data_IF_584423648200
#
_entry.id   IF_584423648200
#
_cell.length_a   1.000
_cell.length_b   1.000
_cell.length_c   1.000
_cell.angle_alpha   90.00
_cell.angle_beta   90.00
_cell.angle_gamma   90.00
#
_symmetry.space_group_name_H-M   'P 1'
#
loop_
_entity.id
_entity.type
_entity.pdbx_description
1 polymer ?
#
# COMPACT_ATOMS: atom_id res chain seq x y z
N UNK A 1 2.42 57.66 -47.41
CA UNK A 1 0.65 57.29 -47.19
C UNK A 1 1.37 55.62 -46.63
N UNK A 2 1.95 55.31 -45.48
CA UNK A 2 1.69 53.88 -45.29
C UNK A 2 1.98 53.16 -43.66
N UNK A 3 1.02 52.83 -43.14
CA UNK A 3 1.56 51.50 -42.03
C UNK A 3 1.59 52.41 -40.91
N UNK A 4 0.60 52.34 -39.91
CA UNK A 4 0.13 51.97 -38.74
C UNK A 4 -0.99 51.51 -38.42
N UNK A 5 -1.27 50.50 -38.79
CA UNK A 5 -2.25 49.54 -38.37
C UNK A 5 -1.61 48.11 -37.74
N UNK A 6 -1.01 47.75 -36.56
CA UNK A 6 -0.59 46.16 -36.09
C UNK A 6 0.11 46.98 -34.64
N UNK A 7 -0.83 47.69 -34.11
CA UNK A 7 -0.54 47.87 -32.03
C UNK A 7 -1.00 47.37 -31.54
N UNK A 8 -2.47 47.30 -32.02
CA UNK A 8 -3.60 46.51 -31.52
C UNK A 8 -3.54 44.85 -30.91
N UNK A 9 -3.31 43.92 -31.85
CA UNK A 9 -3.01 42.67 -31.92
C UNK A 9 -2.07 41.68 -30.94
N UNK A 10 -0.64 42.84 -31.26
CA UNK A 10 0.38 42.26 -30.27
C UNK A 10 -0.40 41.99 -28.69
N UNK A 11 -0.63 43.40 -28.27
CA UNK A 11 -1.56 43.43 -27.00
C UNK A 11 -2.56 41.98 -26.64
N UNK A 12 -3.35 41.80 -27.15
CA UNK A 12 -4.37 41.02 -27.60
C UNK A 12 -3.58 39.57 -27.34
N UNK A 13 -2.37 39.49 -28.29
CA UNK A 13 -2.09 37.97 -27.00
C UNK A 13 -0.71 37.84 -26.71
N UNK A 14 -0.70 39.17 -25.71
CA UNK A 14 0.12 39.04 -24.27
C UNK A 14 -1.06 38.96 -23.41
N UNK A 15 -2.29 39.56 -23.44
CA UNK A 15 -3.42 38.94 -22.90
C UNK A 15 -3.64 37.44 -22.82
N UNK A 16 -3.69 36.75 -23.32
CA UNK A 16 -4.16 35.32 -23.62
C UNK A 16 -3.05 34.53 -23.45
N UNK A 17 -1.92 34.57 -23.07
CA UNK A 17 -0.66 33.93 -21.93
C UNK A 17 -0.63 34.28 -20.39
N UNK A 18 -1.40 35.39 -19.90
CA UNK A 18 -1.51 34.90 -18.75
C UNK A 18 -3.49 34.90 -18.28
N UNK A 19 -3.15 33.46 -18.53
CA UNK A 19 -4.72 32.90 -18.08
C UNK A 19 -4.03 31.06 -17.67
N UNK A 20 -2.75 31.18 -17.93
CA UNK A 20 -2.65 29.78 -16.67
C UNK A 20 -1.96 30.27 -15.02
N UNK A 21 -2.88 30.41 -14.49
CA UNK A 21 -3.11 30.72 -13.15
C UNK A 21 -4.01 30.38 -12.26
N UNK A 22 -3.75 29.21 -11.24
CA UNK A 22 -4.77 28.79 -10.43
C UNK A 22 -6.18 28.03 -11.22
N UNK A 23 -5.68 27.05 -11.71
CA UNK A 23 -6.62 26.02 -11.72
C UNK A 23 -6.49 25.22 -9.75
N UNK A 24 -7.31 25.67 -9.01
CA UNK A 24 -7.56 24.91 -7.65
C UNK A 24 -7.47 23.67 -7.80
N UNK A 25 -6.51 23.37 -7.34
CA UNK A 25 -6.22 21.78 -6.86
C UNK A 25 -7.14 22.03 -5.48
N UNK A 26 -8.30 21.62 -5.19
CA UNK A 26 -8.79 21.45 -4.20
C UNK A 26 -7.81 21.05 -3.04
N UNK A 27 -7.37 22.23 -2.00
CA UNK A 27 -6.35 21.36 -0.99
C UNK A 27 -7.43 21.06 -0.18
N UNK A 28 -6.88 19.54 -0.48
CA UNK A 28 -7.84 18.48 0.46
C UNK A 28 -7.12 19.00 1.92
N UNK A 29 -8.09 19.08 3.02
CA UNK A 29 -8.07 19.86 3.70
C UNK A 29 -7.25 18.93 5.20
N UNK A 30 -6.10 18.51 5.27
CA UNK A 30 -5.42 18.49 5.78
C UNK A 30 -4.06 16.84 5.29
N UNK A 31 -2.91 18.20 5.20
CA UNK A 31 -1.16 17.54 5.30
C UNK A 31 -1.26 16.90 6.26
N UNK A 32 -1.75 15.54 6.64
CA UNK A 32 -1.42 14.67 7.80
C UNK A 32 -0.34 15.01 8.10
N UNK A 33 0.53 15.17 9.43
CA UNK A 33 1.48 14.79 9.83
C UNK A 33 1.96 13.95 10.18
N UNK A 34 1.34 12.58 9.61
CA UNK A 34 1.76 11.32 9.66
C UNK A 34 3.55 10.90 9.07
N UNK A 35 4.11 9.67 9.14
CA UNK A 35 4.96 9.24 8.63
C UNK A 35 4.99 9.05 7.20
N UNK A 36 6.09 9.50 5.96
CA UNK A 36 6.38 9.07 4.98
C UNK A 36 6.62 8.36 4.84
N UNK A 37 6.68 7.41 3.65
CA UNK A 37 7.04 5.99 3.35
C UNK A 37 7.49 6.30 1.72
N UNK A 38 8.60 5.72 1.25
CA UNK A 38 8.76 5.20 0.80
C UNK A 38 9.40 3.83 0.09
N UNK A 39 9.23 3.06 -1.34
CA UNK A 39 9.38 2.13 -1.76
C UNK A 39 10.76 2.22 -2.35
N UNK A 40 12.04 0.96 -1.93
CA UNK A 40 12.94 1.22 -2.66
C UNK A 40 13.57 -0.13 -2.84
N UNK A 41 13.62 -0.36 -3.96
CA UNK A 41 15.10 -1.80 -4.88
C UNK A 41 15.79 -2.48 -3.74
N UNK A 42 15.92 -3.71 -3.54
CA UNK A 42 16.99 -4.41 -2.83
C UNK A 42 18.58 -4.19 -3.32
N UNK A 43 19.54 -3.23 -3.09
CA UNK A 43 20.55 -2.50 -4.27
C UNK A 43 21.82 -3.33 -3.42
N UNK A 44 21.79 -3.70 -2.06
CA UNK A 44 23.02 -4.28 -1.28
C UNK A 44 23.20 -5.63 -1.55
N UNK A 45 24.25 -5.75 -2.52
CA UNK A 45 24.28 -7.18 -3.06
C UNK A 45 24.80 -8.42 -1.33
N UNK A 46 24.71 -7.92 -0.52
CA UNK A 46 24.50 -8.64 0.64
C UNK A 46 23.59 -9.06 0.98
N UNK A 47 22.40 -8.39 0.78
CA UNK A 47 20.84 -8.81 1.07
C UNK A 47 20.56 -9.99 0.14
N UNK A 48 19.78 -11.40 0.59
CA UNK A 48 19.37 -11.89 -0.31
C UNK A 48 17.75 -12.44 0.21
N UNK A 49 17.14 -13.12 -0.62
CA UNK A 49 15.73 -13.48 -0.06
C UNK A 49 15.79 -14.40 0.72
N UNK A 50 15.49 -15.32 1.60
CA UNK A 50 15.78 -16.54 2.15
C UNK A 50 14.18 -17.13 2.23
N UNK A 51 13.57 -16.40 2.07
CA UNK A 51 11.98 -17.08 1.87
C UNK A 51 10.77 -16.30 0.84
N UNK A 52 10.39 -16.80 0.28
CA UNK A 52 8.92 -16.43 0.09
C UNK A 52 7.62 -16.81 0.95
N UNK A 53 6.63 -15.90 1.01
CA UNK A 53 5.48 -16.41 1.85
C UNK A 53 4.15 -15.71 1.25
N UNK A 54 2.97 -16.46 2.07
CA UNK A 54 1.62 -15.54 2.17
C UNK A 54 1.45 -14.99 0.39
N UNK A 55 1.73 -15.90 -0.80
CA UNK A 55 1.60 -15.67 -2.30
C UNK A 55 0.14 -15.28 -2.77
N UNK A 56 -0.09 -14.92 -3.50
CA UNK A 56 -1.16 -14.06 -4.41
C UNK A 56 -0.80 -14.00 -5.66
N UNK A 57 -2.03 -14.28 -6.50
CA UNK A 57 -1.89 -13.92 -8.35
C UNK A 57 -3.36 -12.74 -8.77
N UNK A 58 -2.20 -12.17 -8.61
CA UNK A 58 -3.31 -10.83 -9.14
C UNK A 58 -3.65 -10.67 -10.81
N UNK A 59 -5.14 -10.94 -10.62
CA UNK A 59 -5.04 -10.11 -13.07
C UNK A 59 -5.41 -8.67 -12.52
N UNK A 60 -4.63 -8.60 -13.35
CA UNK A 60 -4.34 -6.41 -13.46
C UNK A 60 -4.80 -6.26 -15.03
N UNK A 61 -5.86 -6.10 -15.55
CA UNK A 61 -6.28 -5.86 -16.86
C UNK A 61 -6.34 -7.06 -17.15
N UNK A 62 -5.64 -7.46 -18.39
CA UNK A 62 -5.22 -8.96 -18.73
C UNK A 62 -3.72 -9.25 -18.63
N UNK A 63 -3.24 -8.88 -17.65
CA UNK A 63 -2.12 -9.28 -17.11
C UNK A 63 -2.27 -10.21 -15.41
N UNK A 64 -1.42 -11.26 -15.21
CA UNK A 64 -1.28 -11.96 -14.16
C UNK A 64 -0.03 -11.67 -13.57
N UNK A 65 0.05 -10.90 -12.36
CA UNK A 65 1.21 -10.99 -11.54
C UNK A 65 1.25 -11.83 -10.33
N UNK A 66 2.59 -12.56 -9.69
CA UNK A 66 2.62 -12.94 -8.94
C UNK A 66 2.93 -12.32 -7.85
N UNK A 67 2.64 -11.98 -6.08
CA UNK A 67 2.80 -11.15 -5.62
C UNK A 67 3.20 -12.34 -3.93
N UNK A 68 3.94 -11.90 -3.60
CA UNK A 68 4.23 -12.40 -2.26
C UNK A 68 5.12 -11.49 -1.08
N UNK A 69 5.43 -12.44 -0.01
CA UNK A 69 6.14 -11.55 1.11
C UNK A 69 7.69 -12.30 0.72
N UNK A 70 8.52 -11.16 0.77
CA UNK A 70 9.51 -11.55 0.91
C UNK A 70 10.63 -11.13 1.74
N UNK A 71 11.22 -12.50 2.70
CA UNK A 71 11.43 -12.39 3.98
C UNK A 71 13.42 -12.46 4.10
N UNK A 72 13.90 -11.60 4.27
CA UNK A 72 15.13 -12.06 4.58
C UNK A 72 15.97 -11.43 6.05
N UNK A 73 17.02 -12.11 6.43
CA UNK A 73 17.94 -11.76 7.34
C UNK A 73 18.78 -10.58 7.55
N UNK A 74 18.67 -9.75 8.43
CA UNK A 74 19.59 -8.66 8.89
C UNK A 74 19.80 -8.74 9.83
N UNK A 75 21.10 -8.93 10.83
CA UNK A 75 21.91 -8.40 11.88
C UNK A 75 20.63 -8.51 13.12
N UNK A 76 20.33 -10.88 12.59
CA UNK A 76 19.58 -10.99 13.82
C UNK A 76 17.88 -10.78 13.71
N UNK A 77 17.35 -9.50 13.15
CA UNK A 77 16.08 -9.40 12.75
C UNK A 77 15.56 -9.83 10.96
N UNK A 78 14.38 -10.46 11.13
CA UNK A 78 13.46 -10.44 9.71
C UNK A 78 13.25 -9.03 9.58
N UNK A 79 13.36 -8.96 8.41
CA UNK A 79 12.72 -7.84 7.80
C UNK A 79 12.01 -8.67 6.38
N UNK A 80 10.61 -8.11 5.65
CA UNK A 80 10.20 -7.97 5.02
C UNK A 80 10.37 -7.64 4.14
N UNK A 81 9.77 -7.17 2.34
CA UNK A 81 9.58 -6.75 1.14
C UNK A 81 8.70 -7.25 0.96
N UNK A 82 8.08 -6.90 -0.56
CA UNK A 82 6.86 -7.31 -1.23
C UNK A 82 7.46 -7.52 -2.76
N UNK A 83 7.66 -9.18 -2.61
CA UNK A 83 8.09 -9.72 -4.43
C UNK A 83 7.15 -9.55 -5.39
N UNK A 84 7.36 -9.52 -6.43
CA UNK A 84 5.91 -9.42 -7.93
C UNK A 84 6.54 -9.41 -8.75
N UNK A 85 6.43 -10.44 -10.03
CA UNK A 85 6.34 -10.81 -11.27
C UNK A 85 5.20 -11.18 -12.05
N UNK A 86 5.53 -10.05 -13.30
CA UNK A 86 4.83 -10.44 -14.30
C UNK A 86 4.51 -11.95 -14.87
N UNK A 87 3.32 -13.14 -14.97
CA UNK A 87 3.61 -14.22 -15.50
C UNK A 87 3.39 -13.90 -16.80
N UNK A 88 4.28 -14.75 -17.55
CA UNK A 88 4.16 -14.99 -19.26
C UNK A 88 3.28 -16.32 -19.14
N UNK A 89 1.86 -16.57 -19.43
CA UNK A 89 1.14 -17.67 -19.43
C UNK A 89 1.56 -18.37 -20.98
N UNK A 90 2.09 -19.64 -20.58
CA UNK A 90 2.49 -20.24 -21.59
C UNK A 90 1.68 -21.31 -22.03
N UNK A 91 1.31 -21.94 -23.29
CA UNK A 91 0.21 -23.07 -23.55
C UNK A 91 0.44 -24.45 -23.89
N UNK A 92 1.82 -24.54 -23.56
CA UNK A 92 3.24 -25.71 -23.28
C UNK A 92 2.52 -25.96 -21.29
N UNK A 93 3.02 -27.52 -21.61
CA UNK A 93 2.41 -28.18 -20.33
C UNK A 93 3.86 -27.73 -19.48
N UNK A 94 4.89 -26.67 -19.49
CA UNK A 94 5.91 -26.58 -19.17
C UNK A 94 5.89 -25.79 -17.93
N UNK A 95 6.40 -26.65 -16.32
CA UNK A 95 6.70 -25.98 -15.24
C UNK A 95 7.79 -24.63 -15.17
N UNK A 96 7.03 -23.79 -15.45
CA UNK A 96 8.21 -22.47 -15.29
C UNK A 96 8.30 -22.37 -13.52
N UNK A 97 8.85 -22.11 -13.36
CA UNK A 97 9.34 -21.40 -11.78
C UNK A 97 9.52 -19.69 -11.54
N UNK A 98 9.05 -19.20 -10.58
CA UNK A 98 8.29 -17.75 -10.39
C UNK A 98 8.93 -16.99 -9.48
N UNK A 99 9.63 -16.22 -9.46
CA UNK A 99 10.30 -15.29 -8.24
C UNK A 99 11.69 -16.45 -8.19
N UNK A 100 12.10 -16.67 -9.33
CA UNK A 100 13.60 -17.16 -9.29
C UNK A 100 14.24 -16.07 -8.73
N UNK A 101 14.68 -15.02 -9.33
CA UNK A 101 15.39 -14.43 -8.89
C UNK A 101 14.71 -13.11 -7.93
N UNK A 102 14.07 -13.56 -6.83
CA UNK A 102 13.00 -12.88 -5.66
C UNK A 102 13.35 -11.70 -5.71
N UNK A 103 14.69 -11.34 -5.00
CA UNK A 103 16.16 -9.92 -4.99
C UNK A 103 15.48 -8.85 -5.61
N UNK A 104 15.41 -9.11 -7.48
CA UNK A 104 15.30 -7.99 -8.28
C UNK A 104 14.00 -7.82 -8.48
N UNK A 105 12.55 -8.94 -7.51
CA UNK A 105 11.49 -8.15 -8.15
C UNK A 105 11.16 -8.22 -6.81
N UNK A 106 11.84 -7.89 -5.72
CA UNK A 106 11.24 -7.48 -4.67
C UNK A 106 11.59 -5.79 -4.63
N UNK A 107 10.59 -5.34 -3.21
CA UNK A 107 10.86 -3.88 -2.94
C UNK A 107 10.47 -3.75 -1.54
N UNK A 108 11.25 -3.29 -1.06
CA UNK A 108 11.18 -2.68 0.70
C UNK A 108 10.60 -1.14 0.48
N UNK A 109 9.65 -1.38 2.01
CA UNK A 109 8.89 0.20 2.92
C UNK A 109 10.58 0.72 3.48
N UNK A 110 10.46 2.09 3.18
CA UNK A 110 11.35 2.51 4.14
C UNK A 110 10.43 4.13 4.78
N UNK A 111 10.44 3.80 6.15
CA UNK A 111 10.28 5.16 6.68
C UNK A 111 10.92 6.23 6.42
N UNK A 112 10.59 7.34 5.99
CA UNK A 112 11.15 8.23 5.76
C UNK A 112 11.08 9.61 7.02
N UNK A 113 12.10 9.69 7.52
CA UNK A 113 12.22 10.64 9.23
C UNK A 113 13.57 11.65 8.81
N UNK A 114 13.10 12.55 9.34
CA UNK A 114 14.18 13.84 9.45
C UNK A 114 16.05 13.59 9.49
N UNK A 115 15.63 12.33 9.90
CA UNK A 115 17.01 11.79 10.48
C UNK A 115 18.02 11.45 9.21
N UNK A 116 19.15 10.79 9.16
CA UNK A 116 20.08 9.74 8.17
C UNK A 116 19.57 8.42 8.22
N UNK A 117 19.16 7.72 9.03
CA UNK A 117 18.91 6.73 8.88
C UNK A 117 17.37 6.53 8.45
N UNK A 118 16.97 6.01 7.64
CA UNK A 118 15.42 5.64 6.79
C UNK A 118 15.48 3.64 7.79
N UNK A 119 14.00 3.86 8.41
CA UNK A 119 14.13 3.02 8.94
C UNK A 119 13.02 1.73 7.99
N UNK A 120 14.05 0.50 7.87
CA UNK A 120 12.66 -0.31 7.28
C UNK A 120 11.42 -0.63 7.85
N UNK A 121 10.43 -1.04 7.50
CA UNK A 121 9.07 -1.02 7.76
C UNK A 121 8.49 -2.31 7.53
N UNK A 122 7.69 -2.95 8.33
CA UNK A 122 7.30 -4.51 8.40
C UNK A 122 6.44 -4.00 7.26
N UNK A 123 6.32 -5.22 6.52
CA UNK A 123 5.38 -5.21 5.12
C UNK A 123 4.57 -6.85 5.25
N UNK A 124 4.84 -7.62 6.22
CA UNK A 124 3.70 -9.01 6.47
C UNK A 124 2.42 -9.15 6.08
N UNK A 125 2.31 -10.14 5.96
CA UNK A 125 1.09 -11.15 5.36
C UNK A 125 0.18 -9.49 4.86
N UNK A 126 0.67 -9.43 3.01
CA UNK A 126 0.28 -8.94 1.99
C UNK A 126 -1.31 -9.17 1.45
N UNK A 127 -2.25 -8.46 1.61
CA UNK A 127 -3.41 -9.04 1.35
C UNK A 127 -3.65 -8.12 0.35
N UNK A 128 -3.73 -8.48 -0.96
CA UNK A 128 -4.72 -7.48 -2.05
C UNK A 128 -5.44 -7.18 -3.08
N UNK A 129 -6.06 -6.56 -3.11
CA UNK A 129 -7.58 -6.62 -4.04
C UNK A 129 -6.79 -5.42 -5.11
N UNK A 130 -7.79 -5.83 -6.53
CA UNK A 130 -7.07 -5.39 -7.85
C UNK A 130 -9.06 -4.58 -8.18
N UNK A 131 -8.84 -3.35 -8.29
CA UNK A 131 -9.92 -2.40 -8.99
C UNK A 131 -9.23 -1.77 -10.51
N UNK A 132 -9.84 -2.42 -11.40
CA UNK A 132 -9.25 -2.03 -12.84
C UNK A 132 -7.68 -1.91 -13.14
N UNK A 133 -7.07 -0.45 -12.92
CA UNK A 133 -5.86 -0.81 -13.21
C UNK A 133 -5.31 -0.31 -12.39
N UNK A 134 -5.49 -0.47 -10.80
CA UNK A 134 -5.67 -0.10 -9.17
C UNK A 134 -5.17 -1.15 -8.45
N UNK A 135 -4.16 -1.12 -7.60
CA UNK A 135 -4.57 -2.32 -6.67
C UNK A 135 -4.18 -1.58 -5.08
N UNK A 136 -4.93 -2.04 -4.56
CA UNK A 136 -5.13 -1.98 -2.61
C UNK A 136 -4.66 -3.04 -2.28
N UNK A 137 -3.64 -3.06 -1.10
CA UNK A 137 -2.69 -3.70 -0.68
C UNK A 137 -2.96 -3.95 1.05
N UNK A 138 -3.18 -4.45 2.05
CA UNK A 138 -2.62 -4.10 3.06
C UNK A 138 -1.53 -4.74 3.78
N UNK A 139 -0.85 -4.40 4.05
CA UNK A 139 0.69 -4.69 4.38
C UNK A 139 1.52 -4.06 6.18
N UNK A 140 1.18 -5.71 6.62
CA UNK A 140 2.16 -5.26 8.29
C UNK A 140 1.34 -4.68 8.89
N UNK A 141 1.76 -4.56 10.45
CA UNK A 141 1.10 -3.51 11.62
C UNK A 141 2.32 -2.70 11.81
N UNK A 142 2.11 -1.37 11.09
CA UNK A 142 3.34 -0.26 11.36
C UNK A 142 3.13 0.37 13.07
N UNK A 143 3.99 0.28 13.73
CA UNK A 143 3.80 1.07 15.43
C UNK A 143 5.41 1.67 15.11
N UNK A 144 5.03 3.03 16.06
CA UNK A 144 5.88 3.92 15.99
C UNK A 144 5.69 4.19 17.72
N UNK A 145 7.13 4.07 18.25
CA UNK A 145 7.21 4.64 19.69
C UNK A 145 7.58 5.77 19.35
N UNK A 146 6.52 6.91 20.21
CA UNK A 146 6.74 8.31 20.64
C UNK A 146 8.22 8.50 21.49
N UNK A 147 8.97 9.22 21.53
CA UNK A 147 10.37 9.50 22.17
C UNK A 147 9.42 10.10 23.40
N UNK A 148 7.82 10.40 23.31
CA UNK A 148 7.14 10.81 24.94
C UNK A 148 6.08 10.07 24.86
N UNK A 149 6.36 10.22 26.29
CA UNK A 149 5.05 9.09 27.15
C UNK A 149 3.34 9.78 26.90
N UNK A 150 3.38 10.63 25.59
CA UNK A 150 2.03 11.66 25.55
C UNK A 150 1.27 11.22 24.23
N UNK A 151 2.32 10.52 23.41
CA UNK A 151 1.54 10.41 22.07
C UNK A 151 1.04 8.86 22.31
N UNK A 152 0.07 9.12 22.17
CA UNK A 152 -1.25 7.83 22.27
C UNK A 152 0.21 7.05 20.85
N UNK A 153 0.87 5.81 21.30
CA UNK A 153 0.91 4.45 19.84
C UNK A 153 0.66 4.80 18.27
N UNK A 154 1.09 5.36 18.22
CA UNK A 154 0.96 5.66 16.63
C UNK A 154 0.91 4.49 15.96
N UNK A 155 -0.04 3.12 15.88
CA UNK A 155 0.05 2.06 15.30
C UNK A 155 -0.85 1.70 14.95
N UNK A 156 -0.87 1.31 13.00
CA UNK A 156 -1.83 1.14 12.28
C UNK A 156 -1.43 0.40 11.22
N UNK A 157 -2.42 0.10 10.21
CA UNK A 157 -2.39 -0.76 9.13
C UNK A 157 -2.27 -0.08 7.90
N UNK A 158 -1.18 -0.57 7.44
CA UNK A 158 -0.38 -0.10 5.75
C UNK A 158 -1.72 -0.16 4.97
N UNK A 159 -2.23 0.81 4.26
CA UNK A 159 -2.65 0.71 2.73
C UNK A 159 -1.64 1.46 1.63
N UNK A 160 -1.34 0.38 0.87
CA UNK A 160 -0.57 0.35 -0.13
C UNK A 160 -1.23 0.49 -1.23
N UNK A 161 -1.51 1.44 -2.26
CA UNK A 161 -1.78 1.95 -3.56
C UNK A 161 -0.43 1.85 -4.52
N UNK A 162 -1.12 0.60 -5.62
CA UNK A 162 -0.06 0.20 -6.72
C UNK A 162 -1.03 0.37 -7.99
N UNK A 163 0.20 0.15 -8.70
CA UNK A 163 -0.47 0.53 -10.32
C UNK A 163 0.61 -0.52 -11.47
N UNK A 164 0.26 -1.13 -12.66
CA UNK A 164 0.98 -1.34 -13.23
C UNK A 164 1.50 -0.41 -14.30
N UNK A 165 3.12 0.01 -14.23
CA UNK A 165 3.48 0.66 -15.32
C UNK A 165 4.23 -0.36 -16.65
N UNK A 166 4.21 0.00 -17.76
CA UNK A 166 4.76 -0.09 -18.73
C UNK A 166 6.18 0.04 -19.37
N UNK A 167 6.94 -0.73 -18.93
CA UNK A 167 8.36 -0.59 -18.81
C UNK A 167 8.77 -1.36 -20.61
N UNK A 168 8.06 -0.39 -21.73
CA UNK A 168 8.73 -1.26 -22.74
C UNK A 168 8.07 -2.75 -23.10
N UNK A 169 9.05 -3.87 -22.31
CA UNK A 169 8.24 -5.29 -22.53
C UNK A 169 8.56 -5.65 -21.19
N UNK A 170 8.56 -5.05 -19.99
CA UNK A 170 8.73 -5.70 -18.78
C UNK A 170 7.71 -4.75 -17.98
N UNK A 171 6.43 -4.97 -17.85
CA UNK A 171 5.62 -4.69 -16.91
C UNK A 171 5.55 -4.81 -15.39
N UNK A 172 5.54 -4.30 -14.39
CA UNK A 172 6.17 -3.96 -12.90
C UNK A 172 4.71 -3.51 -12.59
N UNK A 173 4.80 -4.11 -10.97
CA UNK A 173 3.48 -3.81 -10.20
C UNK A 173 4.52 -2.16 -9.73
N UNK A 174 4.37 -1.15 -9.36
CA UNK A 174 4.73 0.41 -9.07
C UNK A 174 4.09 0.44 -7.65
N UNK A 175 4.69 0.31 -6.97
CA UNK A 175 3.94 0.61 -5.39
C UNK A 175 4.00 2.54 -5.16
N UNK A 176 3.16 2.90 -5.15
CA UNK A 176 3.05 4.79 -5.42
C UNK A 176 3.00 5.07 -4.40
N UNK A 177 2.12 4.18 -3.01
CA UNK A 177 1.96 5.76 -1.96
C UNK A 177 1.41 4.07 -0.90
N UNK A 178 1.68 4.90 0.49
CA UNK A 178 1.33 3.94 1.51
C UNK A 178 1.05 5.17 2.14
N UNK A 179 0.25 4.65 3.09
CA UNK A 179 -0.45 5.28 4.25
C UNK A 179 -0.47 4.71 5.49
N UNK A 180 -0.98 4.93 6.02
CA UNK A 180 -0.86 4.33 8.01
C UNK A 180 -2.30 4.58 8.09
N UNK A 181 -3.31 3.84 8.15
CA UNK A 181 -4.78 4.11 8.29
C UNK A 181 -4.85 4.17 9.72
N UNK A 182 -5.75 5.50 10.44
CA UNK A 182 -5.49 5.67 12.09
C UNK A 182 -6.38 4.44 12.74
N UNK A 183 -5.32 4.30 13.73
CA UNK A 183 -6.51 3.65 14.92
C UNK A 183 -8.00 3.65 15.67
N UNK A 184 -8.63 5.09 15.20
CA UNK A 184 -9.70 5.44 15.19
C UNK A 184 -10.63 4.73 13.99
N UNK A 185 -10.48 3.94 13.01
CA UNK A 185 -10.67 3.25 12.00
C UNK A 185 -10.92 2.03 12.65
N UNK A 186 -10.59 1.39 13.97
CA UNK A 186 -10.36 0.43 14.98
C UNK A 186 -11.44 0.99 16.19
N UNK A 187 -11.95 2.04 16.02
CA UNK A 187 -12.82 2.37 17.73
C UNK A 187 -14.30 1.97 17.36
N UNK A 188 -14.42 1.18 16.70
CA UNK A 188 -16.05 0.07 16.61
C UNK A 188 -16.26 -0.49 17.97
N UNK A 189 -15.25 -0.97 18.89
CA UNK A 189 -14.97 -1.00 20.45
C UNK A 189 -13.77 -0.98 21.34
N UNK A 190 -14.00 0.35 21.81
CA UNK A 190 -12.94 0.82 22.73
C UNK A 190 -12.42 -0.19 23.71
N UNK A 191 -11.34 -0.34 23.51
CA UNK A 191 -10.29 -1.08 24.89
C UNK A 191 -9.68 -2.25 25.02
N UNK A 192 -9.66 -2.96 24.21
CA UNK A 192 -8.98 -4.01 23.91
C UNK A 192 -8.25 -4.39 22.33
N UNK A 193 -8.03 -3.85 21.44
CA UNK A 193 -7.47 -3.84 20.34
C UNK A 193 -5.81 -4.10 20.46
N UNK A 194 -4.66 -5.19 20.48
CA UNK A 194 -3.49 -5.05 20.03
C UNK A 194 -2.98 -4.91 19.29
N UNK A 195 -4.17 -5.40 18.14
CA UNK A 195 -3.24 -5.34 16.54
C UNK A 195 -4.43 -5.99 15.80
N UNK A 196 -3.80 -5.48 14.29
CA UNK A 196 -4.81 -5.50 13.27
C UNK A 196 -4.19 -5.98 11.97
N UNK A 197 -4.11 -6.99 11.61
CA UNK A 197 -3.21 -7.65 10.25
C UNK A 197 -3.34 -8.19 8.98
N UNK A 198 -4.04 -7.61 7.64
CA UNK A 198 -4.14 -8.97 6.72
C UNK A 198 -4.29 -10.18 6.80
N UNK A 199 -5.21 -10.91 6.37
CA UNK A 199 -5.33 -12.59 6.59
C UNK A 199 -4.38 -12.95 5.50
N UNK A 200 -3.36 -11.54 4.43
CA UNK A 200 -3.04 -12.79 3.74
C UNK A 200 -3.45 -12.89 2.26
N UNK A 201 -2.80 -12.89 1.00
CA UNK A 201 -3.18 -13.12 -0.31
C UNK A 201 -4.06 -12.20 -0.63
N UNK A 202 -5.41 -12.48 -0.86
CA UNK A 202 -6.29 -11.53 -1.92
C UNK A 202 -7.69 -11.21 -0.67
N UNK A 203 -7.83 -10.17 -1.06
CA UNK A 203 -8.73 -9.92 -0.85
C UNK A 203 -10.10 -9.90 -1.87
N UNK A 204 -11.08 -9.26 -1.84
CA UNK A 204 -12.11 -9.09 -3.17
C UNK A 204 -12.89 -7.42 -3.60
N UNK A 205 -12.99 -7.83 -4.49
CA UNK A 205 -13.97 -6.42 -5.23
C UNK A 205 -15.22 -7.19 -5.20
N UNK A 206 -16.33 -6.66 -4.91
CA UNK A 206 -17.78 -6.71 -4.98
C UNK A 206 -18.31 -6.66 -6.10
N UNK A 207 -19.47 -6.87 -6.78
CA UNK A 207 -20.65 -6.66 -7.71
C UNK A 207 -20.64 -4.73 -7.79
N UNK A 208 -21.13 -4.75 -6.56
CA UNK A 208 -21.60 -3.06 -6.22
C UNK A 208 -20.13 -2.03 -6.49
N UNK A 209 -18.92 -2.88 -6.15
CA UNK A 209 -17.65 -1.91 -6.32
C UNK A 209 -16.93 -2.21 -5.33
N UNK A 210 -17.69 -2.57 -4.06
CA UNK A 210 -17.11 -2.52 -2.46
C UNK A 210 -15.63 -3.49 -2.73
N UNK A 211 -14.71 -2.73 -2.03
CA UNK A 211 -13.61 -3.37 -1.86
C UNK A 211 -13.48 -4.02 -0.23
N UNK A 212 -12.71 -5.33 -0.26
CA UNK A 212 -12.80 -5.83 1.22
C UNK A 212 -11.60 -6.35 1.27
N UNK A 213 -11.26 -6.47 2.58
CA UNK A 213 -9.94 -7.33 2.84
C UNK A 213 -10.14 -8.17 4.09
N UNK A 214 -10.05 -9.28 3.88
CA UNK A 214 -10.14 -10.19 5.42
C UNK A 214 -8.66 -9.79 6.05
N UNK A 215 -9.29 -9.43 7.55
CA UNK A 215 -8.33 -9.08 7.92
C UNK A 215 -8.41 -9.85 9.77
N UNK A 216 -7.06 -10.26 10.21
CA UNK A 216 -7.28 -10.55 11.70
C UNK A 216 -6.72 -9.79 12.69
N UNK A 217 -7.96 -9.72 13.84
CA UNK A 217 -7.65 -8.87 15.07
C UNK A 217 -7.58 -9.61 15.71
N UNK A 218 -6.23 -9.13 16.74
CA UNK A 218 -5.69 -9.65 18.18
C UNK A 218 -6.47 -8.44 19.46
N UNK A 219 -7.17 -9.18 20.52
CA UNK A 219 -7.62 -8.47 21.37
C UNK A 219 -7.38 -9.11 22.82
N UNK A 220 -6.59 -8.01 23.49
CA UNK A 220 -7.08 -8.22 25.33
C UNK A 220 -8.18 -8.88 25.92
N UNK A 221 -8.20 -10.13 26.32
CA UNK A 221 -9.61 -10.97 26.93
C UNK A 221 -10.13 -10.17 28.14
N UNK A 222 -11.24 -10.04 28.00
CA UNK A 222 -11.94 -9.45 29.39
C UNK A 222 -11.84 -10.64 30.74
N UNK A 223 -10.79 -11.86 30.81
CA UNK A 223 -10.46 -12.37 31.84
C UNK A 223 -8.92 -12.61 31.67
N UNK A 224 -8.00 -13.30 32.99
CA UNK A 224 -6.92 -13.26 32.74
C UNK A 224 -6.76 -14.91 31.78
N UNK A 225 -6.88 -14.97 31.21
CA UNK A 225 -7.03 -16.07 29.84
C UNK A 225 -6.65 -15.25 28.81
N UNK A 226 -5.26 -14.94 28.54
CA UNK A 226 -4.65 -14.45 27.05
C UNK A 226 -5.73 -13.65 25.97
N UNK A 227 -4.54 -13.81 24.64
CA UNK A 227 -4.97 -13.04 23.68
C UNK A 227 -6.26 -13.61 23.27
N UNK A 228 -6.69 -12.72 22.34
CA UNK A 228 -7.92 -13.78 21.76
C UNK A 228 -7.65 -13.11 20.04
N UNK A 229 -7.92 -13.77 19.45
CA UNK A 229 -7.67 -13.65 17.91
C UNK A 229 -9.27 -13.94 17.11
N UNK A 230 -9.42 -13.03 16.46
CA UNK A 230 -10.73 -12.69 15.55
C UNK A 230 -10.38 -12.59 14.56
N UNK A 231 -11.43 -13.01 13.32
CA UNK A 231 -11.72 -12.94 12.16
C UNK A 231 -12.96 -11.79 11.32
N UNK A 232 -12.46 -10.51 10.92
CA UNK A 232 -13.03 -9.20 10.60
C UNK A 232 -12.82 -8.90 8.86
N UNK A 233 -13.24 -8.00 8.80
CA UNK A 233 -12.91 -7.45 7.12
C UNK A 233 -13.14 -6.23 7.06
N UNK A 234 -12.03 -5.72 6.73
CA UNK A 234 -11.95 -4.20 5.87
C UNK A 234 -12.56 -3.95 4.95
N UNK A 235 -13.05 -2.76 4.83
CA UNK A 235 -14.19 -2.61 3.58
C UNK A 235 -14.34 -0.88 2.63
N UNK A 236 -14.09 -0.44 2.01
CA UNK A 236 -14.04 0.64 1.15
C UNK A 236 -15.46 0.30 0.09
N UNK A 237 -16.11 1.27 0.16
CA UNK A 237 -17.44 1.09 -0.41
C UNK A 237 -17.17 2.14 -1.88
N UNK A 238 -17.53 2.47 -3.14
CA UNK A 238 -17.78 3.32 -4.09
C UNK A 238 -18.47 4.55 -3.57
N UNK A 239 -19.18 4.53 -3.37
CA UNK A 239 -19.84 5.66 -2.55
C UNK A 239 -19.40 7.04 -1.34
N UNK A 240 -18.88 5.90 -0.36
CA UNK A 240 -18.14 6.33 0.28
C UNK A 240 -17.20 5.60 0.85
N UNK A 241 -15.61 6.57 0.01
CA UNK A 241 -13.98 5.88 -0.27
C UNK A 241 -13.64 6.18 1.03
N UNK A 242 -14.04 6.03 2.47
CA UNK A 242 -13.52 6.09 3.84
C UNK A 242 -13.34 4.41 3.58
N UNK A 243 -12.07 4.03 4.23
CA UNK A 243 -11.89 2.23 4.78
C UNK A 243 -12.97 2.61 6.17
N UNK A 244 -13.38 1.02 6.14
CA UNK A 244 -14.19 0.82 7.36
C UNK A 244 -14.27 -0.80 8.31
N UNK A 245 -13.93 -0.61 9.32
CA UNK A 245 -14.11 -2.17 9.73
C UNK A 245 -15.54 -2.74 10.09
N UNK A 246 -15.67 -4.02 10.24
CA UNK A 246 -16.84 -4.64 10.31
C UNK A 246 -17.02 -4.60 11.58
N UNK A 247 -18.29 -4.79 12.39
CA UNK A 247 -18.66 -4.53 13.66
C UNK A 247 -19.08 -6.08 14.23
N UNK A 248 -19.36 -7.12 13.52
CA UNK A 248 -19.70 -8.09 13.63
C UNK A 248 -18.30 -9.08 13.79
N UNK A 249 -17.82 -9.57 14.71
CA UNK A 249 -16.85 -10.80 14.57
C UNK A 249 -17.51 -12.11 14.17
N UNK A 250 -16.51 -13.19 13.41
CA UNK A 250 -16.67 -14.72 13.11
C UNK A 250 -17.24 -15.18 14.81
N UNK A 251 -18.15 -15.63 14.53
CA UNK A 251 -18.91 -16.94 15.49
C UNK A 251 -17.68 -18.11 15.75
N UNK A 252 -17.51 -18.33 17.17
CA UNK A 252 -16.24 -19.50 17.67
C UNK A 252 -17.52 -20.61 17.08
#
# INVERSE_FOLDING_TARGET
MSRRVFTSAVLLLLLVMMCCGSGGAAQDARQSSGPTFEWQDITDDKESVDSLAVPGLLNVGSDVFAVAEAQFEKEDTVLTGIASQLLTIKTDNERTEVLEDAKKDTKVLEEVTSTVEKKRVDVSRPTAVVNGSDIYMLAGNYSRKGDQESVTDDWGLLLVKGNVINEATNKKIHWIDTKCLPPSLLDTKPESWTGVIGGGGLGIKMNDGTLVFPVEGTTTGDTQKGKKTVLLIIYSSKEDKSWKLSKEISAD
#
